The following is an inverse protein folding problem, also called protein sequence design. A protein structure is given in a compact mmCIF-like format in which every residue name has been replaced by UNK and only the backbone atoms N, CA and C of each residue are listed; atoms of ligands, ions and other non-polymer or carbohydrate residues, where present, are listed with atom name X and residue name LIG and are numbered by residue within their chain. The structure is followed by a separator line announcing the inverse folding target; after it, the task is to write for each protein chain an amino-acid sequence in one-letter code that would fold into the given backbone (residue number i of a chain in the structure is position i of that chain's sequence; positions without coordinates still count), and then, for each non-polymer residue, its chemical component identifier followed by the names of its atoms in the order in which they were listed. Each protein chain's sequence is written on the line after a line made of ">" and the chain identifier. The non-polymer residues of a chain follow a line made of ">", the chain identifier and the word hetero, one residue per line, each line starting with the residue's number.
data_IF_493631178097
#
_entry.id   IF_493631178097
#
_cell.length_a   1.000
_cell.length_b   1.000
_cell.length_c   1.000
_cell.angle_alpha   90.00
_cell.angle_beta   90.00
_cell.angle_gamma   90.00
#
_symmetry.space_group_name_H-M   'P 1'
#
loop_
_entity.id
_entity.type
_entity.pdbx_description
1 polymer ?
#
# COMPACT_ATOMS: atom_id res chain seq x y z
N UNK A 1 -1.85 -33.65 -48.67
CA UNK A 1 -2.40 -32.14 -48.05
C UNK A 1 -3.32 -32.31 -47.17
N UNK A 2 -3.00 -31.53 -45.75
CA UNK A 2 -3.34 -30.85 -44.34
C UNK A 2 -3.07 -32.50 -43.61
N UNK A 3 -2.07 -32.04 -42.15
CA UNK A 3 -2.25 -32.52 -41.04
C UNK A 3 -1.40 -31.72 -40.41
N UNK A 4 -1.83 -30.49 -39.55
CA UNK A 4 -1.49 -29.90 -38.50
C UNK A 4 -2.49 -28.73 -38.33
N UNK A 5 -2.85 -28.62 -37.26
CA UNK A 5 -3.55 -27.64 -36.45
C UNK A 5 -4.21 -28.37 -35.40
N UNK A 6 -4.24 -28.92 -34.17
CA UNK A 6 -4.51 -29.11 -32.98
C UNK A 6 -3.86 -29.08 -31.95
N UNK A 7 -2.96 -28.18 -31.45
CA UNK A 7 -2.45 -28.15 -30.38
C UNK A 7 -1.92 -27.16 -29.88
N UNK A 8 -2.52 -26.01 -30.04
CA UNK A 8 -2.25 -24.58 -29.04
C UNK A 8 -3.14 -23.69 -28.49
N UNK A 9 -4.46 -24.32 -28.21
CA UNK A 9 -5.23 -23.76 -28.22
C UNK A 9 -5.71 -23.67 -26.24
N UNK A 10 -5.75 -24.79 -25.84
CA UNK A 10 -6.27 -25.51 -24.54
C UNK A 10 -4.98 -25.03 -23.63
N UNK A 11 -3.80 -24.80 -24.29
CA UNK A 11 -2.55 -24.07 -22.56
C UNK A 11 -3.02 -22.95 -22.15
N UNK A 12 -3.25 -22.02 -23.45
CA UNK A 12 -3.25 -20.74 -23.17
C UNK A 12 -4.62 -20.53 -22.47
N UNK A 13 -5.86 -20.89 -22.68
CA UNK A 13 -7.00 -20.88 -22.04
C UNK A 13 -6.77 -21.34 -20.16
N UNK A 14 -6.09 -22.04 -19.65
CA UNK A 14 -6.14 -22.95 -18.27
C UNK A 14 -5.28 -22.41 -17.57
N UNK A 15 -4.29 -21.67 -18.25
CA UNK A 15 -3.43 -20.56 -17.68
C UNK A 15 -3.51 -19.02 -17.41
N UNK A 16 -4.43 -18.45 -18.31
CA UNK A 16 -5.48 -17.40 -18.09
C UNK A 16 -6.42 -17.71 -16.65
N UNK A 17 -6.97 -19.03 -16.84
CA UNK A 17 -8.12 -19.15 -15.81
C UNK A 17 -7.11 -19.29 -14.38
N UNK A 18 -6.31 -19.70 -14.53
CA UNK A 18 -5.47 -19.96 -13.58
C UNK A 18 -5.12 -18.94 -12.34
N UNK A 19 -4.20 -18.14 -13.44
CA UNK A 19 -3.62 -16.75 -13.10
C UNK A 19 -5.00 -15.57 -12.29
N UNK A 20 -5.72 -15.47 -13.35
CA UNK A 20 -7.46 -14.49 -12.55
C UNK A 20 -7.86 -15.00 -11.67
N UNK A 21 -8.13 -16.52 -11.21
CA UNK A 21 -7.82 -17.07 -9.94
C UNK A 21 -7.58 -16.38 -8.66
N UNK A 22 -5.88 -16.85 -9.40
CA UNK A 22 -4.98 -15.60 -8.08
C UNK A 22 -5.04 -14.55 -7.92
N UNK A 23 -5.20 -13.60 -8.90
CA UNK A 23 -5.54 -11.99 -8.79
C UNK A 23 -6.81 -11.83 -7.91
N UNK A 24 -7.85 -12.50 -7.97
CA UNK A 24 -8.92 -12.47 -7.40
C UNK A 24 -8.61 -12.76 -6.30
N UNK A 25 -8.49 -13.91 -5.69
CA UNK A 25 -8.18 -14.36 -4.33
C UNK A 25 -7.00 -13.33 -3.69
N UNK A 26 -5.53 -12.90 -4.33
CA UNK A 26 -5.07 -11.77 -4.34
C UNK A 26 -6.09 -10.01 -3.54
N UNK A 27 -6.77 -9.70 -4.29
CA UNK A 27 -7.71 -8.66 -4.33
C UNK A 27 -8.45 -9.14 -2.97
N UNK A 28 -9.70 -10.13 -2.65
CA UNK A 28 -9.78 -10.44 -1.70
C UNK A 28 -9.13 -10.10 -0.22
N UNK A 29 -8.16 -10.67 -0.37
CA UNK A 29 -7.17 -11.00 0.85
C UNK A 29 -6.68 -9.29 1.00
N UNK A 30 -6.48 -8.36 0.41
CA UNK A 30 -6.38 -7.14 0.16
C UNK A 30 -7.55 -6.49 0.81
N UNK A 31 -8.64 -6.79 0.47
CA UNK A 31 -9.76 -6.19 0.64
C UNK A 31 -10.44 -6.38 1.93
N UNK A 32 -9.69 -6.94 2.50
CA UNK A 32 -9.85 -7.65 3.85
C UNK A 32 -9.15 -6.69 5.18
N UNK A 33 -7.83 -6.45 4.70
CA UNK A 33 -6.90 -5.27 5.25
C UNK A 33 -7.15 -4.22 5.19
N UNK A 34 -7.37 -4.05 3.94
CA UNK A 34 -8.14 -2.59 3.46
C UNK A 34 -9.65 -2.33 4.24
N UNK A 35 -10.29 -2.87 4.49
CA UNK A 35 -11.08 -3.04 5.25
C UNK A 35 -10.95 -3.24 6.86
N UNK A 36 -9.99 -3.65 7.20
CA UNK A 36 -9.80 -3.32 8.59
C UNK A 36 -9.14 -2.25 9.01
N UNK A 37 -7.86 -2.36 8.37
CA UNK A 37 -7.45 -0.76 8.40
C UNK A 37 -8.50 0.59 8.50
N UNK A 38 -9.47 0.99 7.65
CA UNK A 38 -10.08 2.47 7.77
C UNK A 38 -11.39 1.51 8.84
N UNK A 39 -11.30 0.11 9.80
CA UNK A 39 -12.30 0.12 10.61
C UNK A 39 -11.70 0.19 11.55
N UNK A 40 -10.36 0.46 11.73
CA UNK A 40 -9.00 0.67 13.24
C UNK A 40 -9.46 2.31 13.16
N UNK A 41 -9.68 2.94 12.11
CA UNK A 41 -8.68 4.44 11.92
C UNK A 41 -10.51 5.45 11.93
N UNK A 42 -11.55 5.17 11.91
CA UNK A 42 -12.67 6.07 11.62
C UNK A 42 -12.76 7.04 12.68
N UNK A 43 -12.00 6.91 13.96
CA UNK A 43 -12.54 7.94 14.95
C UNK A 43 -11.58 8.84 14.63
N UNK A 44 -10.14 8.77 13.95
CA UNK A 44 -9.39 9.71 13.10
C UNK A 44 -9.85 10.80 12.81
N UNK A 45 -9.89 11.81 12.78
CA UNK A 45 -10.35 13.15 11.93
C UNK A 45 -9.56 13.30 10.52
N UNK A 46 -7.73 12.89 10.66
CA UNK A 46 -7.15 13.14 9.91
C UNK A 46 -7.15 12.05 9.11
N UNK A 47 -7.88 11.05 8.97
CA UNK A 47 -7.70 9.82 7.98
C UNK A 47 -8.65 10.07 7.16
N UNK A 48 -8.22 10.20 5.58
CA UNK A 48 -8.39 10.31 4.27
C UNK A 48 -7.59 8.84 3.56
N UNK A 49 -8.08 9.43 2.20
CA UNK A 49 -7.36 8.18 1.68
C UNK A 49 -5.85 8.59 1.22
N UNK A 50 -4.79 9.21 1.37
CA UNK A 50 -3.53 9.17 2.00
C UNK A 50 -3.17 8.85 2.77
N UNK A 51 -3.63 8.69 3.87
CA UNK A 51 -3.40 8.13 4.93
C UNK A 51 -3.67 6.67 5.19
N UNK A 52 -4.92 6.49 4.72
CA UNK A 52 -4.99 4.76 4.06
C UNK A 52 -4.12 4.24 3.49
N UNK A 53 -3.87 4.58 1.92
CA UNK A 53 -2.76 4.53 1.11
C UNK A 53 -1.63 4.44 2.19
N UNK A 54 -0.95 5.07 2.44
CA UNK A 54 0.36 4.58 3.44
C UNK A 54 0.55 4.03 4.09
N UNK A 55 -0.88 3.42 5.51
CA UNK A 55 -0.90 2.33 6.03
C UNK A 55 -1.12 1.20 5.68
N UNK A 56 -1.57 1.49 4.25
CA UNK A 56 -1.40 -0.54 3.44
C UNK A 56 -0.50 -0.37 3.59
N UNK A 57 0.25 0.22 2.65
CA UNK A 57 1.89 0.11 2.41
C UNK A 57 2.60 -0.69 3.44
N UNK A 58 2.21 0.63 4.71
CA UNK A 58 3.48 0.19 5.72
C UNK A 58 3.00 -1.24 6.14
N UNK A 59 2.04 -1.43 6.23
CA UNK A 59 1.02 -2.72 6.79
C UNK A 59 1.71 -4.18 6.01
N UNK A 60 1.72 -4.01 4.52
CA UNK A 60 2.04 -4.95 4.08
C UNK A 60 3.51 -5.16 3.30
N UNK A 61 4.63 -4.22 3.59
CA UNK A 61 6.20 -4.27 3.49
C UNK A 61 6.18 -4.51 4.75
N UNK A 62 5.73 -3.75 6.04
CA UNK A 62 6.83 -3.76 6.93
C UNK A 62 6.21 -4.72 7.93
N UNK A 63 4.85 -5.04 7.88
CA UNK A 63 4.26 -5.87 9.21
C UNK A 63 4.25 -7.31 8.52
N UNK A 64 3.18 -7.41 7.37
CA UNK A 64 2.67 -8.72 6.69
C UNK A 64 4.20 -9.18 6.58
N UNK A 65 4.36 -8.88 4.98
CA UNK A 65 5.77 -9.15 3.91
C UNK A 65 5.22 -10.55 3.61
N UNK A 66 4.09 -10.61 2.86
CA UNK A 66 3.49 -11.25 2.37
C UNK A 66 3.16 -11.05 0.85
N UNK A 67 3.36 -12.17 0.41
CA UNK A 67 2.35 -11.51 -1.46
C UNK A 67 1.25 -11.51 -1.49
N UNK A 68 0.41 -10.45 -1.85
CA UNK A 68 -0.95 -10.13 -1.99
C UNK A 68 -1.32 -9.10 -3.74
N UNK A 69 0.06 -9.47 -4.52
CA UNK A 69 -0.34 -9.04 -5.21
C UNK A 69 -0.10 -7.38 -5.68
N UNK A 70 0.68 -7.23 -4.34
CA UNK A 70 1.34 -5.68 -4.53
C UNK A 70 1.97 -5.25 -5.68
N UNK A 71 1.44 -4.00 -6.04
CA UNK A 71 1.82 -3.14 -7.57
C UNK A 71 2.02 -2.03 -7.33
N UNK A 72 2.87 -1.50 -5.91
CA UNK A 72 2.96 0.16 -5.78
C UNK A 72 3.84 0.38 -6.70
N UNK A 73 3.73 2.01 -7.04
CA UNK A 73 4.61 2.65 -7.84
C UNK A 73 4.87 3.94 -7.78
N UNK A 74 5.58 4.27 -7.88
CA UNK A 74 5.71 5.77 -7.80
C UNK A 74 5.13 7.07 -8.16
N UNK A 75 4.62 7.71 -6.80
CA UNK A 75 3.19 8.97 -7.30
C UNK A 75 4.00 9.89 -6.36
N UNK A 76 3.45 10.86 -6.65
CA UNK A 76 3.40 12.60 -6.11
C UNK A 76 3.34 12.20 -4.30
N UNK A 77 1.95 11.94 -3.55
CA UNK A 77 2.09 11.07 -2.51
C UNK A 77 2.79 10.29 -2.07
N UNK A 78 3.60 9.99 -2.67
CA UNK A 78 4.25 8.56 -2.03
C UNK A 78 4.16 7.19 -3.03
N UNK A 79 4.14 6.12 -1.84
CA UNK A 79 3.95 4.53 -2.54
C UNK A 79 2.52 4.76 -2.76
N UNK A 80 2.16 4.36 -4.09
CA UNK A 80 0.59 3.85 -4.19
C UNK A 80 0.32 2.75 -5.02
N UNK A 81 -0.86 1.91 -4.71
CA UNK A 81 -1.07 0.98 -5.63
C UNK A 81 -2.29 1.47 -6.43
N UNK A 82 -2.61 1.41 -7.55
CA UNK A 82 -3.82 2.08 -8.25
C UNK A 82 -4.29 0.93 -8.38
N UNK A 83 -3.72 0.05 -9.02
CA UNK A 83 -4.19 -1.56 -9.70
C UNK A 83 -5.37 -2.22 -8.46
N UNK A 84 -5.16 -1.85 -7.00
CA UNK A 84 -5.87 -2.48 -5.99
C UNK A 84 -6.85 -1.52 -5.62
N UNK A 85 -6.16 -0.11 -5.28
CA UNK A 85 -6.92 1.12 -4.38
C UNK A 85 -8.14 1.60 -5.29
N UNK A 86 -8.28 1.55 -6.58
CA UNK A 86 -9.71 2.32 -7.15
C UNK A 86 -10.80 0.98 -7.81
N UNK A 87 -10.83 -0.14 -7.44
CA UNK A 87 -11.42 -1.49 -7.51
C UNK A 87 -11.73 -1.40 -6.26
N UNK A 88 -10.47 -1.42 -5.06
CA UNK A 88 -11.45 -1.49 -3.75
C UNK A 88 -12.12 -0.55 -3.07
N UNK A 89 -11.74 0.94 -3.39
CA UNK A 89 -12.38 1.86 -3.26
C UNK A 89 -14.03 1.98 -3.87
N UNK A 90 -14.35 1.37 -5.05
CA UNK A 90 -15.30 1.52 -5.66
C UNK A 90 -16.28 -0.27 -5.18
N UNK A 91 -15.93 -1.12 -4.45
CA UNK A 91 -16.34 -2.21 -4.37
C UNK A 91 -16.76 -1.76 -3.38
N UNK A 92 -16.11 -1.11 -2.09
CA UNK A 92 -16.74 -0.94 -0.41
C UNK A 92 -17.63 -0.01 -0.60
N UNK A 93 -17.69 0.89 -1.94
CA UNK A 93 -19.21 1.97 -1.60
C UNK A 93 -19.95 1.32 -2.22
N UNK A 94 -19.59 0.54 -3.22
CA UNK A 94 -20.81 -0.26 -3.65
C UNK A 94 -21.60 -1.14 -2.69
N UNK A 95 -20.61 -2.32 -1.76
CA UNK A 95 -21.49 -2.74 -0.77
C UNK A 95 -22.29 -1.99 0.40
N UNK A 96 -22.11 -0.78 0.05
CA UNK A 96 -22.44 0.23 0.97
C UNK A 96 -21.64 0.30 3.02
N UNK A 97 -20.37 -0.63 2.82
CA UNK A 97 -19.26 -0.55 3.97
C UNK A 97 -19.09 0.29 4.50
N UNK A 98 -18.71 1.64 3.30
CA UNK A 98 -17.97 2.36 3.43
C UNK A 98 -18.35 3.33 2.92
N UNK A 99 -18.19 4.87 3.03
CA UNK A 99 -18.70 6.42 2.52
C UNK A 99 -17.27 6.83 2.20
N UNK A 100 -17.08 7.40 1.05
CA UNK A 100 -15.89 8.55 1.21
C UNK A 100 -16.39 9.89 0.74
N UNK A 101 -16.38 11.02 1.21
CA UNK A 101 -16.40 11.94 1.39
C UNK A 101 -15.56 13.00 1.18
N UNK A 102 -15.55 13.86 0.09
CA UNK A 102 -14.24 14.85 -0.34
C UNK A 102 -14.47 16.09 0.65
N UNK A 103 -13.37 16.34 0.91
CA UNK A 103 -13.03 16.99 1.69
C UNK A 103 -11.98 17.95 1.17
N UNK A 104 -12.01 19.48 0.91
CA UNK A 104 -10.66 20.02 -0.23
C UNK A 104 -10.25 18.86 -1.08
N UNK A 105 -9.01 18.28 -0.70
CA UNK A 105 -8.20 18.00 -1.50
C UNK A 105 -8.44 16.16 -1.44
N UNK A 106 -9.21 15.64 0.00
CA UNK A 106 -8.75 14.54 0.44
C UNK A 106 -10.15 14.33 0.39
N UNK A 107 -10.29 12.38 0.41
CA UNK A 107 -11.75 11.57 0.70
C UNK A 107 -11.35 11.25 1.97
N UNK A 108 -12.55 11.53 2.83
CA UNK A 108 -12.53 11.28 4.46
C UNK A 108 -13.60 10.43 4.23
N UNK A 109 -13.11 9.15 5.44
CA UNK A 109 -14.23 8.07 5.52
C UNK A 109 -15.08 8.06 6.33
N UNK A 110 -16.21 7.55 6.37
CA UNK A 110 -17.70 7.36 7.11
C UNK A 110 -17.94 5.90 6.88
N UNK A 111 -18.72 5.89 8.30
CA UNK A 111 -19.76 4.58 8.09
C UNK A 111 -20.31 4.45 6.76
N UNK A 112 -20.92 3.34 5.86
CA UNK A 112 -21.72 2.90 5.18
C UNK A 112 -23.07 2.28 6.04
N UNK A 113 -24.21 2.15 5.26
CA UNK A 113 -25.31 1.90 5.92
C UNK A 113 -25.30 0.19 6.11
N UNK A 114 -24.31 -0.93 5.41
CA UNK A 114 -23.83 -1.82 5.64
C UNK A 114 -22.29 -1.96 6.56
N UNK A 115 -21.97 -1.50 6.96
CA UNK A 115 -20.57 -1.03 7.80
C UNK A 115 -20.72 -2.52 8.33
N UNK A 116 -21.54 -3.25 9.20
CA UNK A 116 -21.29 -4.47 10.02
C UNK A 116 -20.63 -5.48 9.25
N UNK A 117 -21.05 -5.56 7.92
CA UNK A 117 -20.62 -6.32 6.95
C UNK A 117 -19.66 -6.46 6.99
N UNK A 118 -18.60 -5.09 6.96
CA UNK A 118 -17.03 -5.27 6.71
C UNK A 118 -16.11 -5.60 7.60
N UNK A 119 -16.83 -5.95 8.62
CA UNK A 119 -15.89 -6.52 10.03
C UNK A 119 -16.11 -8.58 10.47
N UNK A 120 -16.89 -8.73 9.41
CA UNK A 120 -17.00 -10.31 9.34
C UNK A 120 -16.30 -10.95 8.56
N UNK A 121 -15.08 -10.46 7.99
CA UNK A 121 -14.18 -10.81 6.45
C UNK A 121 -13.08 -10.94 7.13
N UNK A 122 -12.32 -10.91 8.63
CA UNK A 122 -11.06 -11.12 8.67
C UNK A 122 -10.35 -12.28 8.84
N UNK A 123 -11.18 -13.40 8.76
CA UNK A 123 -11.01 -14.61 8.87
C UNK A 123 -9.19 -15.15 8.58
N UNK A 124 -8.76 -14.19 7.39
CA UNK A 124 -7.84 -14.75 6.49
C UNK A 124 -6.48 -14.10 7.45
N UNK A 125 -6.34 -13.15 8.32
CA UNK A 125 -4.96 -12.79 9.19
C UNK A 125 -5.46 -13.03 10.43
N UNK A 126 -4.03 -13.80 11.02
CA UNK A 126 -4.06 -14.13 12.45
C UNK A 126 -4.60 -13.13 13.45
N UNK A 127 -4.64 -13.38 14.79
CA UNK A 127 -4.93 -11.99 15.59
C UNK A 127 -3.63 -11.51 15.64
N UNK A 128 -2.51 -12.04 15.85
CA UNK A 128 -1.07 -11.57 15.72
C UNK A 128 -0.55 -10.31 14.80
N UNK A 129 -1.18 -11.16 13.58
CA UNK A 129 -0.69 -10.47 12.59
C UNK A 129 -2.15 -8.68 12.17
N UNK A 130 -2.96 -8.83 12.73
CA UNK A 130 -4.63 -8.31 12.96
C UNK A 130 -3.60 -6.80 14.43
N UNK A 131 -2.91 -7.40 15.04
CA UNK A 131 -2.49 -6.64 16.02
C UNK A 131 -1.40 -6.09 16.34
N UNK A 132 -0.92 -6.05 15.23
CA UNK A 132 0.49 -5.91 14.62
C UNK A 132 0.19 -4.79 13.56
N UNK A 133 -0.79 -4.99 12.85
CA UNK A 133 -1.28 -3.98 11.77
C UNK A 133 -1.90 -3.01 12.75
N UNK A 134 -2.53 -3.25 13.73
CA UNK A 134 -3.27 -2.34 14.71
C UNK A 134 -2.11 -1.18 15.83
N UNK A 135 -1.38 -1.78 15.89
CA UNK A 135 -0.38 -0.92 16.79
C UNK A 135 0.28 -0.21 15.71
N UNK A 136 0.46 -0.80 14.81
CA UNK A 136 1.18 0.67 13.50
C UNK A 136 -0.11 1.42 13.10
N UNK A 137 -1.14 1.13 12.92
CA UNK A 137 -2.02 2.01 12.78
C UNK A 137 -2.12 3.24 13.93
N UNK A 138 -2.23 2.60 15.29
CA UNK A 138 -1.95 3.65 16.71
C UNK A 138 -0.83 4.22 16.56
N UNK A 139 0.30 4.07 16.25
CA UNK A 139 1.58 4.92 15.86
C UNK A 139 1.34 6.11 15.31
N UNK A 140 0.14 5.70 14.13
CA UNK A 140 -0.02 6.85 13.25
C UNK A 140 -0.95 7.45 14.10
N UNK A 141 -1.95 7.65 14.64
CA UNK A 141 -3.33 7.64 15.40
C UNK A 141 -3.50 9.27 15.32
N UNK A 142 -2.06 9.76 15.72
CA UNK A 142 -2.67 11.28 15.66
C UNK A 142 -1.93 12.24 14.76
N UNK A 143 -1.40 11.36 13.72
CA UNK A 143 -0.66 11.71 13.03
C UNK A 143 -0.99 12.25 11.65
N UNK A 144 -0.56 13.44 11.23
CA UNK A 144 -1.49 13.96 9.69
C UNK A 144 -1.14 13.67 8.65
N UNK A 145 -1.82 13.10 7.64
CA UNK A 145 -1.13 12.74 6.17
C UNK A 145 -0.55 12.97 5.58
N UNK A 146 -0.06 14.47 6.18
CA UNK A 146 2.20 14.48 5.62
C UNK A 146 2.55 13.50 6.68
N UNK A 147 2.68 13.77 7.73
CA UNK A 147 3.42 12.69 8.32
C UNK A 147 3.57 11.37 7.98
N UNK A 148 2.54 10.72 7.87
CA UNK A 148 2.51 9.49 6.96
C UNK A 148 3.01 9.44 5.52
N UNK A 149 2.79 10.26 5.05
CA UNK A 149 3.09 10.38 3.45
C UNK A 149 4.95 10.40 3.53
N UNK A 150 5.56 11.41 4.35
CA UNK A 150 6.98 11.53 4.58
C UNK A 150 7.59 10.08 5.31
N UNK A 151 6.65 9.41 5.95
CA UNK A 151 7.42 8.36 6.64
C UNK A 151 7.85 6.62 5.24
N UNK A 152 6.19 7.28 4.97
CA UNK A 152 5.53 5.81 4.06
C UNK A 152 6.60 6.30 2.59
N UNK A 153 7.13 7.12 2.20
CA UNK A 153 8.39 7.42 1.56
C UNK A 153 9.51 7.44 1.48
N UNK A 154 9.79 7.98 3.09
CA UNK A 154 11.59 7.37 3.32
C UNK A 154 11.38 6.34 3.61
N UNK A 155 10.44 5.48 3.90
CA UNK A 155 10.14 3.80 4.24
C UNK A 155 11.00 3.39 2.61
N UNK A 156 9.93 3.73 1.82
CA UNK A 156 9.77 2.96 0.55
C UNK A 156 11.18 3.42 0.02
N UNK A 157 11.73 4.39 -0.27
CA UNK A 157 13.58 4.96 -0.83
C UNK A 157 14.26 4.25 0.09
N UNK A 158 14.26 3.44 0.99
CA UNK A 158 15.43 3.21 2.22
C UNK A 158 15.06 1.90 1.82
N UNK A 159 13.78 0.87 1.42
CA UNK A 159 13.36 -0.24 1.05
C UNK A 159 13.81 -0.86 -0.35
N UNK A 160 14.20 0.19 -1.18
CA UNK A 160 15.04 0.08 -2.33
C UNK A 160 16.19 -0.11 -2.57
N UNK A 161 17.06 1.10 -1.89
CA UNK A 161 18.16 0.73 -1.45
C UNK A 161 18.76 -0.21 -1.19
N UNK A 162 18.03 -1.06 -0.13
CA UNK A 162 18.60 -2.49 0.83
C UNK A 162 18.27 -3.19 -0.60
N UNK A 163 17.28 -3.55 -1.35
CA UNK A 163 16.95 -3.91 -2.28
C UNK A 163 18.27 -4.01 -3.56
N UNK A 164 18.32 -3.00 -3.65
CA UNK A 164 19.66 -2.47 -4.80
C UNK A 164 21.21 -2.81 -4.60
N UNK A 165 21.00 -3.26 -2.63
CA UNK A 165 22.67 -3.45 -1.98
C UNK A 165 23.55 -1.87 -2.15
N UNK A 166 22.63 -1.07 -2.48
CA UNK A 166 23.12 0.32 -2.25
C UNK A 166 23.43 0.87 -0.58
N UNK A 167 24.48 1.80 -0.64
CA UNK A 167 24.85 2.56 0.64
C UNK A 167 23.41 2.92 1.66
N UNK A 168 23.55 2.37 2.96
CA UNK A 168 21.81 3.53 3.46
C UNK A 168 22.62 4.45 4.43
N UNK A 169 22.54 5.59 4.00
CA UNK A 169 23.31 6.67 4.44
C UNK A 169 21.66 7.51 4.31
N UNK A 170 21.79 8.69 6.01
CA UNK A 170 21.10 9.43 5.66
C UNK A 170 20.78 10.64 4.86
N UNK A 171 21.77 11.36 4.55
CA UNK A 171 21.80 12.20 3.06
C UNK A 171 21.43 11.45 1.69
N UNK A 172 22.18 9.89 1.71
CA UNK A 172 21.37 9.61 0.35
C UNK A 172 19.89 9.14 0.12
N UNK A 173 19.05 8.58 1.95
CA UNK A 173 18.06 8.62 1.93
C UNK A 173 16.67 9.57 1.57
N UNK A 174 17.18 10.57 2.20
CA UNK A 174 17.06 12.21 1.98
C UNK A 174 17.09 12.69 0.69
N UNK A 175 18.12 12.46 -0.32
CA UNK A 175 18.26 12.60 -1.24
C UNK A 175 17.03 12.01 -2.27
N UNK A 176 17.16 10.44 -2.21
CA UNK A 176 15.97 9.64 -2.73
C UNK A 176 14.43 10.34 -2.52
N UNK A 177 14.72 10.82 -1.31
CA UNK A 177 13.26 10.90 -1.06
C UNK A 177 12.81 12.44 -1.67
N UNK A 178 13.81 13.23 -2.23
CA UNK A 178 13.55 14.39 -2.64
C UNK A 178 13.54 14.20 -4.36
N UNK A 179 14.37 13.41 -4.66
CA UNK A 179 14.25 12.73 -5.99
C UNK A 179 12.94 12.21 -6.49
N UNK A 180 12.06 12.07 -5.35
CA UNK A 180 10.88 10.79 -5.71
C UNK A 180 9.83 11.68 -6.51
N UNK A 181 9.65 13.12 -6.07
CA UNK A 181 8.90 13.94 -7.08
C UNK A 181 9.37 15.44 -6.58
N UNK A 182 8.95 16.20 -7.49
CA UNK A 182 9.38 17.63 -7.25
C UNK A 182 8.64 18.42 -6.25
N UNK A 183 7.82 17.70 -6.01
CA UNK A 183 6.53 18.58 -4.52
C UNK A 183 7.20 18.16 -3.51
N UNK A 184 7.92 16.89 -3.31
CA UNK A 184 8.25 16.85 -1.94
C UNK A 184 9.22 17.68 -1.34
N UNK A 185 10.33 18.47 -2.08
CA UNK A 185 11.08 19.95 -1.67
C UNK A 185 10.42 20.56 -0.08
N UNK A 186 9.14 20.37 -0.53
CA UNK A 186 8.33 20.79 1.10
C UNK A 186 8.16 20.39 1.75
N UNK A 187 9.00 19.33 1.94
CA UNK A 187 9.78 18.68 3.31
C UNK A 187 11.11 17.99 3.39
N UNK A 188 11.71 19.09 2.94
CA UNK A 188 13.39 18.87 2.88
C UNK A 188 13.81 19.25 4.63
N UNK A 189 12.75 19.75 5.39
CA UNK A 189 13.14 20.39 6.81
C UNK A 189 12.75 19.55 7.64
N UNK A 190 12.25 18.55 7.35
CA UNK A 190 11.16 17.31 8.43
C UNK A 190 11.94 15.94 8.43
N UNK A 191 12.75 15.52 7.11
CA UNK A 191 13.26 14.55 7.22
C UNK A 191 14.29 14.35 8.11
N UNK A 192 15.43 14.60 8.62
CA UNK A 192 16.06 14.35 10.04
C UNK A 192 15.29 13.57 10.67
N UNK A 193 14.26 14.39 11.25
CA UNK A 193 13.32 14.09 12.36
C UNK A 193 12.51 13.20 11.97
N UNK A 194 12.14 12.73 11.04
CA UNK A 194 11.36 11.24 10.19
C UNK A 194 12.32 10.29 10.17
N UNK A 195 13.63 10.22 10.13
CA UNK A 195 14.30 9.35 10.03
C UNK A 195 14.68 8.65 11.33
N UNK A 196 14.92 9.76 12.11
CA UNK A 196 15.62 9.33 13.67
C UNK A 196 13.92 8.73 14.06
N UNK A 197 12.75 9.73 14.00
CA UNK A 197 11.47 8.60 15.02
C UNK A 197 11.25 7.75 13.75
N UNK A 198 11.43 7.37 12.57
CA UNK A 198 11.51 5.74 12.14
C UNK A 198 12.31 4.88 12.76
N UNK A 199 13.48 5.05 12.76
CA UNK A 199 14.19 4.26 13.91
C UNK A 199 14.07 4.00 15.48
N UNK A 200 13.55 5.30 15.64
CA UNK A 200 13.10 4.95 17.50
C UNK A 200 11.98 3.91 17.42
N UNK A 201 11.14 4.04 16.60
CA UNK A 201 9.61 3.16 16.36
C UNK A 201 9.78 2.02 15.32
N UNK A 202 11.20 1.62 15.63
CA UNK A 202 11.46 0.11 14.67
C UNK A 202 11.00 0.14 13.31
N UNK A 203 9.98 1.49 12.70
CA UNK A 203 9.91 1.41 11.03
C UNK A 203 11.36 1.31 10.36
N UNK A 204 11.85 0.69 10.24
CA UNK A 204 13.01 0.43 9.12
C UNK A 204 12.72 -1.20 8.66
N UNK A 205 12.88 -1.11 7.16
CA UNK A 205 12.92 -2.02 5.94
C UNK A 205 13.65 -2.94 5.85
N UNK A 206 13.52 -3.72 5.98
CA UNK A 206 14.42 -5.35 5.78
C UNK A 206 14.66 -5.57 3.96
N UNK A 207 14.25 -5.04 3.28
CA UNK A 207 14.71 -4.80 1.92
C UNK A 207 13.65 -6.17 1.39
N UNK A 208 12.46 -6.10 2.04
CA UNK A 208 11.35 -7.00 1.09
C UNK A 208 10.18 -6.05 0.42
N UNK A 209 9.84 -6.96 -0.48
CA UNK A 209 8.76 -7.00 -1.79
C UNK A 209 9.70 -6.26 -2.54
N UNK A 210 8.69 -5.55 -3.56
CA UNK A 210 9.47 -5.42 -4.74
C UNK A 210 10.38 -3.49 -4.67
N UNK A 211 11.08 -3.25 -5.44
CA UNK A 211 11.42 -1.86 -4.93
C UNK A 211 10.44 -1.35 -6.29
N UNK A 212 9.99 0.32 -5.22
CA UNK A 212 8.74 0.91 -5.73
C UNK A 212 9.57 2.28 -6.88
N UNK A 213 9.48 2.10 -8.40
CA UNK A 213 9.63 3.34 -9.26
C UNK A 213 8.78 3.55 -9.84
N UNK A 214 9.05 4.71 -10.88
CA UNK A 214 8.30 5.52 -11.58
C UNK A 214 7.68 4.81 -12.41
N UNK A 215 6.19 4.90 -12.20
CA UNK A 215 5.79 3.76 -13.95
C UNK A 215 6.25 4.56 -15.14
N UNK A 216 6.71 3.52 -15.87
CA UNK A 216 7.43 3.54 -16.95
C UNK A 216 8.53 2.70 -16.97
N UNK A 217 9.38 2.71 -15.94
CA UNK A 217 10.92 1.99 -16.19
C UNK A 217 10.60 0.71 -15.89
N UNK A 218 10.34 0.18 -16.92
CA UNK A 218 10.04 -1.40 -17.28
C UNK A 218 11.29 -1.36 -18.44
N UNK A 219 12.75 -1.67 -17.90
CA UNK A 219 13.82 -2.36 -18.97
C UNK A 219 13.13 -3.89 -19.22
N UNK A 220 12.61 -3.95 -20.61
CA UNK A 220 12.34 -5.37 -21.00
C UNK A 220 13.96 -6.29 -20.81
N UNK A 221 13.77 -7.04 -20.39
CA UNK A 221 14.92 -8.40 -20.28
C UNK A 221 14.70 -8.80 -21.19
#
# INVERSE_FOLDING_TARGET
>A
MKKEKFQTETANQTTTTSVSKKEEQFFVKRKILGSYIINQSLSDPHFGDVKFEKLLHLSEYHILKRNFGQHYIQKVAGPYDNKFTIPFFQQIEKDRWFQRIKTGKQFLFRRGEKHESSIKTYNYFSAEELKSVLNLIELFRKATYEQVEIVSTLYAVWNNRIIKGEPIEDELLKQDFLNWDSKKQKYKDRLDKALSWMRERDLVPSGWGLSIEKAGFIIPI
#
